data_IF_315160572417
#
_entry.id   IF_315160572417
#
_cell.length_a   1.000
_cell.length_b   1.000
_cell.length_c   1.000
_cell.angle_alpha   90.00
_cell.angle_beta   90.00
_cell.angle_gamma   90.00
#
_symmetry.space_group_name_H-M   'P 1'
#
loop_
_entity.id
_entity.type
_entity.pdbx_description
1 polymer ?
#
# COMPACT_ATOMS: atom_id res chain seq x y z
N UNK A 1 45.28 -3.68 -4.79
CA UNK A 1 44.34 -4.45 -5.60
C UNK A 1 43.13 -3.65 -5.62
N UNK A 2 42.80 -2.88 -7.03
CA UNK A 2 41.54 -2.22 -7.18
C UNK A 2 41.04 -3.61 -7.79
N UNK A 3 39.88 -4.31 -7.16
CA UNK A 3 38.95 -4.76 -7.41
C UNK A 3 38.32 -4.65 -8.93
N UNK A 4 38.20 -5.00 -9.73
CA UNK A 4 37.42 -4.69 -11.00
C UNK A 4 36.05 -4.71 -11.14
N UNK A 5 35.45 -3.99 -10.33
CA UNK A 5 33.60 -3.60 -9.99
C UNK A 5 33.55 -4.03 -11.77
N UNK A 6 32.51 -5.13 -11.15
CA UNK A 6 31.48 -5.46 -12.54
C UNK A 6 29.94 -4.46 -12.76
N UNK A 7 30.08 -4.02 -14.06
CA UNK A 7 28.98 -3.01 -13.70
C UNK A 7 27.90 -3.65 -14.10
N UNK A 8 26.80 -3.50 -13.36
CA UNK A 8 25.25 -4.50 -13.03
C UNK A 8 24.45 -3.32 -13.16
N UNK A 9 23.32 -4.06 -13.18
CA UNK A 9 21.92 -3.07 -13.03
C UNK A 9 21.48 -2.75 -11.67
N UNK A 10 22.09 -3.17 -10.65
CA UNK A 10 22.01 -3.43 -9.22
C UNK A 10 23.11 -2.66 -8.79
N UNK A 11 24.19 -2.01 -9.50
CA UNK A 11 25.57 -1.44 -9.02
C UNK A 11 26.75 -2.87 -8.71
N UNK A 12 27.27 -2.19 -7.67
CA UNK A 12 28.74 -2.59 -7.03
C UNK A 12 28.01 -4.19 -6.92
N UNK A 13 28.40 -5.30 -7.14
CA UNK A 13 28.00 -6.75 -6.81
C UNK A 13 29.33 -6.81 -6.23
N UNK A 14 29.40 -8.20 -5.59
CA UNK A 14 30.39 -9.02 -4.69
C UNK A 14 31.26 -9.21 -6.12
N UNK A 15 32.48 -9.65 -6.31
CA UNK A 15 33.56 -9.76 -7.58
C UNK A 15 33.64 -11.35 -8.01
N UNK A 16 33.17 -12.42 -7.19
CA UNK A 16 32.93 -13.71 -7.18
C UNK A 16 31.60 -13.60 -7.48
N UNK A 17 30.42 -12.90 -7.94
CA UNK A 17 29.12 -13.17 -8.27
C UNK A 17 29.55 -12.99 -10.44
N UNK A 18 28.55 -13.93 -11.11
CA UNK A 18 28.90 -13.93 -12.52
C UNK A 18 27.90 -12.53 -12.63
N UNK A 19 28.06 -12.74 -13.73
CA UNK A 19 27.34 -11.40 -14.61
C UNK A 19 26.68 -12.03 -15.39
N UNK A 20 25.41 -12.07 -16.14
CA UNK A 20 24.88 -12.55 -17.50
C UNK A 20 23.83 -11.65 -17.67
N UNK A 21 23.29 -11.73 -19.01
CA UNK A 21 22.69 -10.33 -20.02
C UNK A 21 21.01 -11.09 -19.31
N UNK A 22 19.79 -10.42 -18.89
CA UNK A 22 18.98 -10.83 -18.63
C UNK A 22 18.63 -12.18 -19.65
N UNK A 23 18.51 -11.88 -21.22
CA UNK A 23 18.33 -12.61 -22.09
C UNK A 23 18.95 -14.37 -21.82
N UNK A 24 20.29 -14.12 -21.49
CA UNK A 24 21.01 -15.76 -21.14
C UNK A 24 20.05 -16.82 -20.05
N UNK A 25 19.72 -15.63 -19.19
CA UNK A 25 18.52 -16.62 -18.14
C UNK A 25 17.14 -16.73 -18.11
N UNK A 26 16.63 -16.28 -19.44
CA UNK A 26 15.48 -17.00 -19.74
C UNK A 26 15.44 -18.14 -20.43
N UNK A 27 14.43 -19.27 -20.40
CA UNK A 27 14.29 -20.30 -21.72
C UNK A 27 13.02 -19.85 -22.37
N UNK A 28 12.72 -19.05 -22.30
CA UNK A 28 11.08 -18.73 -22.72
C UNK A 28 10.89 -17.27 -22.39
N UNK A 29 10.42 -16.41 -23.27
CA UNK A 29 9.47 -15.22 -23.36
C UNK A 29 8.38 -15.01 -24.77
N UNK A 30 7.24 -14.32 -23.95
CA UNK A 30 5.91 -14.29 -24.90
C UNK A 30 5.81 -12.53 -24.49
N UNK A 31 5.39 -12.06 -25.55
CA UNK A 31 3.91 -11.03 -25.62
C UNK A 31 2.77 -11.74 -25.15
N UNK A 32 1.86 -10.73 -24.86
CA UNK A 32 0.69 -11.20 -24.00
C UNK A 32 -0.31 -10.92 -25.23
N UNK A 33 -1.58 -11.23 -25.29
CA UNK A 33 -2.83 -11.09 -25.95
C UNK A 33 -3.90 -10.49 -24.93
N UNK A 34 -4.92 -9.64 -25.66
CA UNK A 34 -6.01 -8.79 -24.94
C UNK A 34 -7.33 -9.49 -25.72
N UNK A 35 -7.22 -10.15 -26.64
CA UNK A 35 -8.75 -11.17 -27.35
C UNK A 35 -9.69 -10.20 -27.59
N UNK A 36 -10.47 -10.60 -27.72
CA UNK A 36 -11.84 -9.80 -28.30
C UNK A 36 -13.30 -9.76 -27.09
N UNK A 37 -13.85 -9.04 -27.43
CA UNK A 37 -14.66 -9.13 -25.52
C UNK A 37 -16.13 -9.86 -26.06
N UNK A 38 -16.13 -10.27 -27.02
CA UNK A 38 -16.70 -11.80 -27.16
C UNK A 38 -16.55 -12.64 -28.14
N UNK A 39 -16.91 -14.19 -28.42
CA UNK A 39 -16.18 -15.60 -28.47
C UNK A 39 -16.95 -16.53 -27.97
N UNK A 40 -16.46 -17.79 -28.73
CA UNK A 40 -17.43 -18.87 -28.73
C UNK A 40 -16.72 -19.78 -27.19
N UNK A 41 -15.23 -19.30 -26.24
CA UNK A 41 -14.27 -19.54 -25.37
C UNK A 41 -13.82 -17.87 -24.76
N UNK A 42 -14.43 -17.89 -23.35
CA UNK A 42 -13.90 -17.06 -23.03
C UNK A 42 -12.95 -17.27 -21.52
N UNK A 43 -11.81 -16.37 -21.62
CA UNK A 43 -10.71 -16.78 -20.89
C UNK A 43 -10.50 -15.60 -19.97
N UNK A 44 -9.59 -15.83 -18.15
CA UNK A 44 -9.08 -14.68 -17.87
C UNK A 44 -7.98 -14.05 -18.20
N UNK A 45 -7.67 -13.14 -18.35
CA UNK A 45 -6.73 -12.46 -19.12
C UNK A 45 -6.39 -11.06 -18.09
N UNK A 46 -4.91 -11.45 -17.22
CA UNK A 46 -4.21 -10.28 -16.64
C UNK A 46 -3.73 -9.14 -17.03
N UNK A 47 -3.94 -8.34 -16.71
CA UNK A 47 -3.69 -6.50 -17.48
C UNK A 47 -2.77 -6.05 -16.20
N UNK A 48 -1.90 -4.78 -16.43
CA UNK A 48 -0.96 -3.97 -16.02
C UNK A 48 -1.35 -3.80 -14.36
N UNK A 49 -2.81 -3.43 -13.88
CA UNK A 49 -3.70 -3.12 -13.26
C UNK A 49 -3.68 -4.28 -12.01
N UNK A 50 -3.27 -6.15 -12.59
CA UNK A 50 -3.34 -6.57 -11.85
C UNK A 50 -1.93 -6.95 -11.08
N UNK A 51 -0.95 -6.72 -11.72
CA UNK A 51 0.70 -6.21 -11.13
C UNK A 51 0.44 -4.98 -9.72
N UNK A 52 0.90 -5.72 -8.27
CA UNK A 52 1.21 -4.73 -7.70
C UNK A 52 2.37 -4.17 -7.53
N UNK A 53 2.60 -2.83 -6.93
CA UNK A 53 3.87 -2.67 -6.58
C UNK A 53 4.94 -3.33 -6.23
N UNK A 54 4.18 -4.06 -5.09
CA UNK A 54 4.87 -5.34 -4.26
C UNK A 54 5.33 -6.65 -4.97
N UNK A 55 5.87 -6.61 -6.62
CA UNK A 55 5.89 -8.04 -7.26
C UNK A 55 4.69 -8.79 -7.04
N UNK A 56 3.73 -8.80 -6.41
CA UNK A 56 2.62 -9.95 -6.51
C UNK A 56 1.66 -9.72 -7.48
N UNK A 57 0.91 -10.98 -7.99
CA UNK A 57 -0.63 -10.54 -8.74
C UNK A 57 -1.46 -10.37 -8.08
N UNK A 58 -2.78 -9.47 -8.14
CA UNK A 58 -3.71 -9.56 -7.61
C UNK A 58 -4.84 -10.18 -8.46
N UNK A 59 -5.44 -10.93 -8.03
CA UNK A 59 -6.25 -11.64 -9.10
C UNK A 59 -7.64 -11.76 -8.77
N UNK A 60 -7.98 -10.56 -7.76
CA UNK A 60 -9.24 -10.24 -7.25
C UNK A 60 -10.38 -9.89 -8.73
N UNK A 61 -9.55 -9.05 -9.64
CA UNK A 61 -10.32 -8.38 -11.01
C UNK A 61 -9.80 -8.78 -12.02
N UNK A 62 -10.05 -9.60 -12.45
CA UNK A 62 -9.62 -10.37 -13.92
C UNK A 62 -10.60 -9.91 -14.96
N UNK A 63 -9.97 -9.42 -16.10
CA UNK A 63 -11.03 -9.65 -17.36
C UNK A 63 -10.86 -11.05 -18.25
N UNK A 64 -12.51 -10.98 -18.30
CA UNK A 64 -13.03 -12.37 -19.19
C UNK A 64 -12.97 -11.80 -20.59
N UNK A 65 -11.87 -12.51 -21.56
CA UNK A 65 -11.40 -12.21 -22.93
C UNK A 65 -12.05 -13.02 -23.70
N UNK A 66 -12.22 -13.07 -25.15
CA UNK A 66 -12.04 -14.67 -25.53
C UNK A 66 -10.76 -14.74 -26.49
N UNK A 67 -10.23 -15.49 -26.33
CA UNK A 67 -9.22 -16.04 -27.05
C UNK A 67 -9.06 -17.77 -27.91
N UNK A 68 -8.33 -17.63 -28.49
CA UNK A 68 -8.37 -19.34 -28.82
C UNK A 68 -7.60 -20.32 -28.46
N UNK A 69 -8.45 -21.27 -27.64
CA UNK A 69 -8.05 -22.59 -26.74
C UNK A 69 -6.10 -22.56 -26.91
N UNK A 70 -5.43 -23.05 -27.50
CA UNK A 70 -4.05 -22.63 -28.19
C UNK A 70 -3.38 -21.85 -27.82
N UNK A 71 -4.04 -20.62 -28.06
CA UNK A 71 -3.16 -19.35 -27.49
C UNK A 71 -3.47 -19.17 -26.22
N UNK A 72 -4.36 -19.62 -25.49
CA UNK A 72 -4.81 -19.16 -24.24
C UNK A 72 -3.74 -20.50 -23.76
N UNK A 73 -3.88 -21.82 -23.72
CA UNK A 73 -2.82 -22.89 -23.31
C UNK A 73 -1.21 -22.16 -23.19
N UNK A 74 -0.98 -21.66 -24.63
CA UNK A 74 0.32 -21.58 -24.73
C UNK A 74 0.83 -19.93 -23.72
N UNK A 75 -0.20 -19.31 -23.40
CA UNK A 75 0.18 -17.88 -22.97
C UNK A 75 -0.45 -18.42 -21.06
N UNK A 76 -0.87 -19.57 -20.89
CA UNK A 76 -0.79 -19.90 -19.27
C UNK A 76 0.51 -19.62 -18.69
N UNK A 77 0.47 -18.90 -17.50
CA UNK A 77 1.42 -18.40 -16.53
C UNK A 77 1.78 -19.69 -16.10
N UNK A 78 3.00 -20.30 -15.82
CA UNK A 78 3.57 -21.03 -15.34
C UNK A 78 4.08 -20.89 -13.55
N UNK A 79 4.16 -20.98 -12.48
CA UNK A 79 5.05 -21.24 -11.43
C UNK A 79 6.41 -20.55 -11.55
N UNK A 80 7.02 -20.04 -11.06
CA UNK A 80 8.23 -19.07 -11.06
C UNK A 80 8.37 -18.39 -12.83
N UNK A 81 7.27 -18.23 -13.59
CA UNK A 81 7.38 -17.11 -14.27
C UNK A 81 6.77 -15.50 -13.82
N UNK A 82 6.99 -14.47 -14.55
CA UNK A 82 7.48 -13.42 -13.78
C UNK A 82 6.98 -12.21 -15.55
N UNK A 83 5.89 -11.77 -14.96
CA UNK A 83 4.75 -10.90 -15.69
C UNK A 83 5.55 -9.65 -15.19
N UNK A 84 6.49 -8.90 -16.98
CA UNK A 84 6.39 -7.95 -17.00
C UNK A 84 5.97 -6.60 -17.56
N UNK A 85 5.65 -4.91 -17.32
CA UNK A 85 4.71 -4.41 -17.24
C UNK A 85 6.00 -3.52 -18.43
N UNK A 86 5.67 -4.07 -20.24
CA UNK A 86 6.07 -3.31 -20.84
C UNK A 86 5.61 -2.36 -21.16
N UNK A 87 4.18 -1.70 -21.60
CA UNK A 87 3.40 -0.92 -21.97
C UNK A 87 2.49 -0.07 -20.90
N UNK A 88 2.56 0.95 -20.47
CA UNK A 88 1.99 1.75 -19.25
C UNK A 88 1.40 3.00 -20.16
N UNK A 89 0.25 3.61 -19.48
CA UNK A 89 -0.15 4.79 -19.85
C UNK A 89 -0.62 5.50 -18.28
N UNK A 90 0.39 6.02 -17.73
CA UNK A 90 0.18 7.49 -17.18
C UNK A 90 1.62 8.41 -16.83
N UNK A 91 1.11 9.29 -16.68
CA UNK A 91 2.42 10.60 -16.43
C UNK A 91 3.18 10.36 -14.97
N UNK A 92 2.87 9.45 -14.35
CA UNK A 92 3.49 9.32 -12.72
C UNK A 92 3.70 7.71 -12.46
N UNK A 93 3.71 7.07 -13.63
CA UNK A 93 3.97 5.61 -13.36
C UNK A 93 4.88 5.22 -14.63
N UNK A 94 6.22 4.62 -14.14
CA UNK A 94 6.78 4.15 -14.94
C UNK A 94 6.79 2.33 -15.29
N UNK A 95 6.86 2.28 -16.51
CA UNK A 95 6.94 0.78 -16.97
C UNK A 95 7.96 -0.17 -16.41
N UNK A 96 7.69 -1.63 -16.52
CA UNK A 96 8.82 -2.20 -15.89
C UNK A 96 8.48 -3.23 -14.65
N UNK A 97 7.31 -2.84 -13.82
CA UNK A 97 6.83 -3.61 -12.96
C UNK A 97 6.55 -5.23 -13.31
N UNK A 98 7.20 -5.76 -12.14
CA UNK A 98 7.52 -7.08 -12.48
C UNK A 98 6.11 -8.02 -11.69
N UNK A 99 5.43 -8.70 -12.17
CA UNK A 99 4.50 -9.65 -10.98
C UNK A 99 4.79 -11.03 -10.90
N UNK A 100 5.04 -11.46 -9.82
CA UNK A 100 5.89 -13.23 -9.68
C UNK A 100 4.43 -14.07 -10.06
N UNK A 101 4.42 -15.36 -10.55
CA UNK A 101 3.97 -16.20 -10.73
C UNK A 101 3.84 -17.21 -9.36
N UNK A 102 2.94 -17.04 -8.42
CA UNK A 102 3.34 -17.68 -7.26
C UNK A 102 3.04 -19.37 -7.56
N UNK A 103 1.96 -19.39 -8.47
CA UNK A 103 1.15 -20.62 -8.74
C UNK A 103 0.76 -20.89 -10.18
N UNK A 104 0.21 -21.91 -10.16
CA UNK A 104 0.34 -22.56 -11.54
C UNK A 104 -0.93 -21.69 -12.47
N UNK A 105 -1.27 -21.18 -13.26
CA UNK A 105 -2.59 -20.55 -13.49
C UNK A 105 -3.13 -20.82 -14.73
N UNK A 106 -3.68 -22.08 -14.93
CA UNK A 106 -3.90 -22.68 -15.77
C UNK A 106 -5.52 -22.33 -16.13
N UNK A 107 -5.56 -22.34 -17.84
CA UNK A 107 -6.57 -21.46 -18.74
C UNK A 107 -6.25 -19.92 -18.22
N UNK A 108 -5.34 -19.27 -17.65
CA UNK A 108 -5.40 -17.77 -17.88
C UNK A 108 -4.23 -17.40 -19.00
N UNK A 109 -4.18 -16.12 -19.46
CA UNK A 109 -3.50 -15.42 -20.24
C UNK A 109 -3.39 -14.03 -19.89
N UNK A 110 -2.73 -13.35 -20.39
CA UNK A 110 -1.99 -12.19 -19.98
C UNK A 110 -2.02 -10.90 -21.27
N UNK A 111 -2.87 -9.59 -20.86
CA UNK A 111 -3.00 -8.73 -22.28
C UNK A 111 -1.72 -8.16 -22.80
N UNK A 112 -1.47 -7.53 -23.88
CA UNK A 112 -0.66 -7.07 -24.75
C UNK A 112 0.68 -6.10 -24.15
N UNK A 113 -0.15 -5.66 -22.76
CA UNK A 113 0.87 -4.60 -21.95
C UNK A 113 1.36 -5.16 -21.40
N UNK A 114 1.90 -7.22 -21.22
CA UNK A 114 2.26 -7.50 -20.15
C UNK A 114 3.13 -8.56 -21.31
N UNK A 115 4.14 -9.04 -20.86
CA UNK A 115 5.34 -9.57 -21.10
C UNK A 115 5.93 -10.68 -20.33
N UNK A 116 5.73 -11.99 -20.78
CA UNK A 116 6.16 -13.20 -19.90
C UNK A 116 7.75 -13.33 -19.93
N UNK A 117 8.36 -13.33 -19.14
CA UNK A 117 9.65 -14.38 -18.63
C UNK A 117 9.14 -15.88 -17.80
N UNK A 118 10.05 -16.46 -19.17
CA UNK A 118 10.42 -17.40 -17.97
C UNK A 118 11.58 -17.79 -17.82
N UNK A 119 12.30 -17.83 -16.40
CA UNK A 119 13.21 -18.29 -16.27
C UNK A 119 14.12 -19.75 -16.67
N UNK A 120 15.13 -19.55 -16.90
CA UNK A 120 15.63 -21.17 -17.01
C UNK A 120 16.06 -21.10 -15.84
N UNK A 121 15.59 -22.63 -15.14
CA UNK A 121 16.21 -23.22 -13.48
C UNK A 121 17.48 -23.61 -13.73
N UNK A 122 18.05 -23.88 -14.63
CA UNK A 122 19.77 -24.13 -14.44
C UNK A 122 20.57 -23.16 -14.67
N UNK A 123 19.73 -21.80 -15.18
CA UNK A 123 20.85 -20.68 -15.07
C UNK A 123 20.93 -19.52 -13.57
N UNK A 124 19.04 -19.63 -13.21
CA UNK A 124 18.80 -18.79 -12.29
C UNK A 124 17.74 -19.70 -11.41
N UNK A 125 17.77 -19.27 -10.67
CA UNK A 125 16.14 -18.90 -9.30
C UNK A 125 15.08 -18.34 -9.63
N UNK A 126 14.12 -18.49 -10.00
CA UNK A 126 12.93 -17.77 -11.11
C UNK A 126 12.61 -16.83 -9.53
N UNK A 127 12.68 -17.05 -8.02
CA UNK A 127 12.24 -16.20 -7.15
C UNK A 127 13.50 -15.27 -6.83
N UNK A 128 14.67 -15.38 -6.99
CA UNK A 128 15.49 -14.63 -7.41
C UNK A 128 15.73 -13.81 -8.25
N UNK A 129 15.37 -14.30 -9.44
CA UNK A 129 15.62 -13.27 -10.60
C UNK A 129 14.46 -12.34 -10.39
N UNK A 130 13.14 -12.77 -10.04
CA UNK A 130 12.35 -12.11 -9.68
C UNK A 130 12.02 -10.73 -8.57
N UNK A 131 12.66 -11.06 -7.60
CA UNK A 131 13.58 -9.94 -6.70
C UNK A 131 14.63 -9.13 -7.49
N UNK A 132 15.30 -9.68 -8.29
CA UNK A 132 16.82 -8.52 -8.79
C UNK A 132 15.72 -7.73 -9.86
N UNK A 133 14.66 -8.11 -10.85
CA UNK A 133 14.12 -7.32 -11.84
C UNK A 133 13.52 -6.27 -10.97
N UNK A 134 12.58 -6.74 -9.57
CA UNK A 134 12.02 -5.80 -8.64
C UNK A 134 12.77 -4.56 -8.33
N UNK A 135 13.88 -5.03 -7.87
CA UNK A 135 14.77 -3.53 -7.47
C UNK A 135 15.19 -2.71 -8.64
N UNK A 136 15.92 -3.12 -9.54
CA UNK A 136 16.33 -2.50 -11.11
C UNK A 136 14.91 -1.68 -10.90
N UNK A 137 13.71 -2.41 -11.50
CA UNK A 137 12.34 -1.13 -11.56
C UNK A 137 12.58 0.01 -10.29
N UNK A 138 13.00 -0.54 -8.96
CA UNK A 138 12.75 0.78 -8.26
C UNK A 138 13.92 1.42 -7.98
N UNK A 139 14.61 0.85 -8.73
CA UNK A 139 16.17 2.24 -8.74
C UNK A 139 15.88 3.08 -9.49
N UNK A 140 14.81 3.28 -10.39
CA UNK A 140 14.57 3.89 -11.64
C UNK A 140 15.53 3.76 -12.61
N UNK A 141 16.20 2.47 -12.43
CA UNK A 141 17.53 2.41 -13.57
C UNK A 141 16.80 2.26 -14.84
N UNK A 142 15.76 1.59 -14.53
CA UNK A 142 14.91 0.82 -16.14
C UNK A 142 14.69 2.58 -16.74
N UNK A 143 14.16 3.41 -16.20
CA UNK A 143 13.79 4.42 -16.70
C UNK A 143 14.59 5.01 -18.08
N UNK A 144 15.77 4.78 -18.43
CA UNK A 144 16.68 5.02 -19.47
C UNK A 144 16.38 3.88 -20.44
N UNK A 145 15.47 2.80 -20.47
CA UNK A 145 15.08 1.83 -21.42
C UNK A 145 13.67 2.09 -21.51
N UNK A 146 13.62 3.24 -21.44
CA UNK A 146 12.02 3.51 -21.81
C UNK A 146 11.79 4.85 -23.08
N UNK A 147 10.76 3.98 -23.89
CA UNK A 147 10.36 4.83 -25.55
C UNK A 147 9.44 5.38 -24.55
N UNK A 148 9.11 7.21 -24.80
CA UNK A 148 7.99 7.63 -24.44
C UNK A 148 7.77 8.71 -25.88
N UNK A 149 5.66 8.19 -26.09
CA UNK A 149 5.24 8.89 -26.98
C UNK A 149 4.30 9.28 -26.81
N UNK A 150 3.73 10.22 -27.15
CA UNK A 150 2.86 11.21 -26.59
C UNK A 150 1.71 10.72 -25.99
N UNK A 151 1.37 9.27 -25.63
CA UNK A 151 0.16 8.49 -24.75
C UNK A 151 0.56 8.17 -23.90
N UNK A 152 2.03 7.27 -23.83
CA UNK A 152 2.47 5.87 -23.56
C UNK A 152 3.81 6.12 -23.54
N UNK A 153 4.01 5.12 -22.11
CA UNK A 153 5.56 4.47 -22.33
C UNK A 153 5.52 3.16 -22.35
N UNK A 154 6.74 2.77 -23.43
CA UNK A 154 6.82 1.63 -24.07
C UNK A 154 8.62 0.95 -23.49
N UNK A 155 8.58 0.15 -22.67
CA UNK A 155 9.75 -0.41 -22.19
C UNK A 155 10.61 -0.88 -23.87
N UNK A 156 12.18 -0.36 -24.85
CA UNK A 156 12.85 -1.05 -25.12
C UNK A 156 12.57 -2.58 -24.98
N UNK A 157 12.35 -3.49 -25.02
CA UNK A 157 12.29 -4.88 -25.03
C UNK A 157 13.53 -5.32 -25.31
N UNK A 158 14.39 -4.90 -26.07
CA UNK A 158 15.35 -5.52 -27.05
C UNK A 158 16.72 -5.34 -26.02
N UNK A 159 16.53 -3.55 -25.82
CA UNK A 159 17.61 -3.45 -24.98
C UNK A 159 17.29 -4.39 -22.86
N UNK A 160 15.76 -3.88 -22.78
CA UNK A 160 15.61 -4.79 -21.51
C UNK A 160 16.04 -6.42 -21.16
N UNK A 161 16.45 -7.06 -22.42
CA UNK A 161 16.96 -8.01 -22.89
C UNK A 161 18.71 -8.95 -22.41
N UNK A 162 19.00 -6.80 -23.00
CA UNK A 162 20.45 -7.18 -23.03
C UNK A 162 21.33 -6.85 -21.49
N UNK A 163 20.37 -6.20 -20.53
CA UNK A 163 20.81 -6.02 -19.19
C UNK A 163 21.46 -6.51 -18.47
N UNK A 164 22.94 -6.30 -17.99
CA UNK A 164 23.36 -7.07 -17.00
C UNK A 164 23.03 -7.06 -15.65
N UNK A 165 22.98 -8.49 -15.39
CA UNK A 165 22.36 -8.79 -14.05
C UNK A 165 23.43 -9.94 -13.14
N UNK A 166 23.44 -9.65 -12.03
CA UNK A 166 24.45 -10.40 -11.31
C UNK A 166 23.79 -11.56 -10.94
N UNK A 167 24.20 -12.60 -11.15
CA UNK A 167 24.27 -14.21 -10.70
C UNK A 167 25.35 -14.98 -9.84
N UNK A 168 24.83 -14.87 -8.52
CA UNK A 168 25.77 -15.42 -7.39
C UNK A 168 25.55 -17.43 -7.95
N UNK A 169 26.03 -17.45 -7.01
CA UNK A 169 26.04 -19.08 -6.36
C UNK A 169 24.75 -19.42 -5.99
N UNK A 170 24.32 -21.01 -6.54
CA UNK A 170 22.55 -21.46 -6.07
C UNK A 170 21.94 -21.18 -5.08
N UNK A 171 23.00 -21.41 -3.87
CA UNK A 171 22.66 -21.53 -2.78
C UNK A 171 22.45 -20.08 -2.23
N UNK A 172 23.16 -18.84 -2.67
CA UNK A 172 23.01 -17.69 -2.28
C UNK A 172 21.94 -17.21 -2.36
N UNK A 173 21.85 -17.39 -3.91
CA UNK A 173 20.28 -17.40 -4.80
C UNK A 173 18.89 -17.73 -3.99
N UNK A 174 19.02 -18.68 -3.69
CA UNK A 174 18.05 -19.54 -2.39
C UNK A 174 17.68 -19.01 -1.40
N UNK A 175 19.59 -18.33 -0.70
CA UNK A 175 19.16 -17.61 0.53
C UNK A 175 18.25 -16.35 0.37
N UNK A 176 18.91 -15.62 -0.37
CA UNK A 176 18.55 -14.46 -0.37
C UNK A 176 16.54 -14.43 -0.94
N UNK A 177 16.35 -15.11 -2.06
CA UNK A 177 14.68 -15.31 -2.44
C UNK A 177 14.23 -15.73 -1.25
N UNK A 178 14.57 -16.55 -0.32
CA UNK A 178 13.50 -16.98 1.01
C UNK A 178 13.67 -16.11 1.81
N UNK A 179 14.91 -15.53 1.95
CA UNK A 179 14.63 -14.27 3.12
C UNK A 179 13.95 -12.87 2.65
N UNK A 180 14.03 -12.69 1.59
CA UNK A 180 13.24 -11.94 0.94
C UNK A 180 11.56 -12.10 1.17
N UNK A 181 11.18 -13.08 0.66
CA UNK A 181 10.03 -13.68 0.53
C UNK A 181 9.58 -13.74 2.09
N UNK A 182 9.94 -14.56 2.67
CA UNK A 182 9.86 -14.75 4.72
C UNK A 182 9.23 -13.14 5.29
N UNK A 183 9.90 -12.10 4.82
CA UNK A 183 9.81 -11.05 5.63
C UNK A 183 8.67 -10.41 4.46
N UNK A 184 8.29 -10.14 3.50
CA UNK A 184 7.01 -10.08 2.13
C UNK A 184 5.93 -10.83 2.77
N UNK A 185 6.20 -12.36 3.37
CA UNK A 185 5.09 -12.83 4.13
C UNK A 185 4.56 -12.59 5.55
N UNK A 186 5.60 -11.61 6.46
CA UNK A 186 5.33 -11.33 7.82
C UNK A 186 4.74 -9.94 7.49
N UNK A 187 5.15 -8.96 6.96
CA UNK A 187 4.11 -7.95 6.14
C UNK A 187 2.66 -8.02 6.41
N UNK A 188 2.80 -9.01 5.15
CA UNK A 188 1.24 -9.13 4.82
C UNK A 188 0.37 -9.90 6.03
N UNK A 189 1.11 -11.15 6.60
CA UNK A 189 0.53 -11.45 7.89
C UNK A 189 0.45 -10.25 9.24
N UNK A 190 1.31 -9.25 9.16
CA UNK A 190 0.83 -8.16 10.31
C UNK A 190 0.13 -7.38 9.59
N UNK A 191 -0.62 -7.09 8.47
CA UNK A 191 -1.29 -6.42 7.56
C UNK A 191 -2.83 -6.88 8.09
N UNK A 192 -3.02 -8.35 8.10
CA UNK A 192 -3.96 -8.89 8.01
C UNK A 192 -4.91 -9.01 9.49
N UNK A 193 -3.67 -9.12 10.51
CA UNK A 193 -3.98 -9.38 11.88
C UNK A 193 -4.36 -7.78 12.62
N UNK A 194 -3.78 -6.58 12.20
CA UNK A 194 -4.35 -5.74 12.18
C UNK A 194 -5.80 -5.38 11.88
N UNK A 195 -5.79 -5.52 10.55
CA UNK A 195 -7.09 -5.30 10.26
C UNK A 195 -8.39 -6.40 11.03
N UNK A 196 -8.04 -7.67 11.22
CA UNK A 196 -8.72 -8.34 12.48
C UNK A 196 -9.05 -7.43 13.46
N UNK A 197 -8.05 -7.00 14.15
CA UNK A 197 -7.57 -6.52 15.48
C UNK A 197 -8.60 -5.05 15.37
N UNK A 198 -8.56 -4.51 14.28
CA UNK A 198 -9.31 -3.36 13.77
C UNK A 198 -10.96 -3.77 13.87
N UNK A 199 -11.33 -4.44 13.60
CA UNK A 199 -12.60 -5.28 13.58
C UNK A 199 -13.59 -5.41 14.89
N UNK A 200 -12.28 -6.68 15.58
CA UNK A 200 -12.77 -6.95 16.70
C UNK A 200 -12.85 -5.77 18.13
N UNK A 201 -11.67 -4.70 18.19
CA UNK A 201 -12.49 -3.60 18.64
C UNK A 201 -13.63 -2.91 18.44
N UNK A 202 -14.01 -2.93 17.20
CA UNK A 202 -15.46 -1.93 16.61
C UNK A 202 -16.29 -2.54 17.27
N UNK A 203 -16.51 -4.33 17.25
CA UNK A 203 -17.42 -5.11 18.00
C UNK A 203 -17.35 -4.60 18.97
N UNK A 204 -16.52 -5.06 20.15
CA UNK A 204 -16.43 -4.64 21.56
C UNK A 204 -16.54 -3.64 22.16
N UNK A 205 -16.11 -2.14 21.14
CA UNK A 205 -16.60 -1.18 21.71
C UNK A 205 -18.06 -0.77 21.59
N UNK A 206 -19.29 -1.10 20.41
CA UNK A 206 -20.33 -1.38 20.40
C UNK A 206 -21.20 -2.14 21.64
N UNK A 207 -20.21 -3.41 21.54
CA UNK A 207 -20.84 -4.23 22.73
C UNK A 207 -20.79 -3.46 24.07
N UNK A 208 -19.33 -3.27 24.64
CA UNK A 208 -18.94 -2.70 25.76
C UNK A 208 -19.71 -1.23 26.21
N UNK A 209 -20.21 -0.70 24.87
CA UNK A 209 -21.31 0.25 25.40
C UNK A 209 -22.74 0.35 25.59
N UNK A 210 -22.90 -0.68 25.24
CA UNK A 210 -24.64 -1.08 25.07
C UNK A 210 -24.64 -2.24 26.50
N UNK A 211 -23.59 -3.20 26.53
CA UNK A 211 -24.18 -4.31 27.65
C UNK A 211 -22.92 -3.81 28.82
N UNK A 212 -22.06 -2.92 28.96
CA UNK A 212 -21.38 -2.62 30.19
C UNK A 212 -20.56 -4.31 30.05
N UNK A 213 -19.37 -4.69 30.96
CA UNK A 213 -18.77 -5.79 31.49
C UNK A 213 -19.44 -6.35 32.71
N UNK A 214 -20.46 -5.91 33.56
CA UNK A 214 -21.04 -6.68 34.68
C UNK A 214 -21.92 -7.99 34.44
N UNK A 215 -22.24 -8.23 33.36
CA UNK A 215 -23.28 -9.09 32.21
C UNK A 215 -24.63 -8.97 33.34
N UNK A 216 -25.06 -7.64 33.79
CA UNK A 216 -26.66 -7.41 34.55
C UNK A 216 -27.52 -7.26 33.55
N UNK A 217 -28.69 -7.32 33.83
CA UNK A 217 -29.86 -7.25 33.30
C UNK A 217 -29.71 -5.32 32.48
N UNK A 218 -30.46 -5.80 31.58
CA UNK A 218 -31.15 -4.69 30.42
C UNK A 218 -31.67 -3.75 30.71
N UNK A 219 -32.07 -2.71 30.29
CA UNK A 219 -33.40 -1.84 30.22
C UNK A 219 -33.13 -1.16 28.78
N UNK A 220 -34.32 -0.94 28.23
CA UNK A 220 -34.70 0.02 27.55
C UNK A 220 -35.15 0.96 27.62
N UNK A 221 -34.00 2.45 26.66
CA UNK A 221 -33.96 3.85 26.84
C UNK A 221 -34.18 4.18 25.58
N UNK A 222 -34.33 5.79 25.44
CA UNK A 222 -34.03 6.37 24.34
C UNK A 222 -32.61 6.42 23.63
N UNK A 223 -31.69 5.51 23.96
CA UNK A 223 -30.23 5.59 23.48
C UNK A 223 -29.86 3.99 23.00
N UNK A 224 -31.40 3.07 23.44
CA UNK A 224 -31.41 1.55 23.44
C UNK A 224 -31.31 1.01 24.39
N UNK A 225 -30.62 0.28 24.35
CA UNK A 225 -30.69 -0.79 25.97
C UNK A 225 -29.48 -1.10 26.48
N UNK A 226 -29.65 -0.45 27.46
CA UNK A 226 -28.07 -0.22 28.41
C UNK A 226 -28.29 -0.91 29.96
N UNK A 227 -27.72 -1.44 30.53
CA UNK A 227 -27.50 -2.28 31.73
C UNK A 227 -28.12 -1.67 32.93
N UNK A 228 -29.13 -2.54 33.56
CA UNK A 228 -30.09 -1.25 34.36
C UNK A 228 -29.33 -0.04 35.51
N UNK A 229 -28.01 -0.57 36.19
CA UNK A 229 -27.47 0.70 36.80
C UNK A 229 -26.89 1.53 36.39
N UNK A 230 -26.93 1.66 34.57
CA UNK A 230 -26.55 2.84 34.01
C UNK A 230 -27.76 4.16 34.33
N UNK A 231 -27.69 5.49 34.01
CA UNK A 231 -28.16 6.39 34.15
C UNK A 231 -28.00 7.24 32.90
N UNK A 232 -29.16 7.53 32.02
CA UNK A 232 -28.85 8.57 30.83
C UNK A 232 -29.18 9.68 31.40
N UNK A 233 -27.93 10.69 31.27
CA UNK A 233 -27.96 11.95 31.25
C UNK A 233 -27.53 12.26 30.09
N UNK A 234 -28.02 13.80 29.89
CA UNK A 234 -27.85 14.71 29.22
C UNK A 234 -26.27 15.20 28.63
N UNK A 235 -25.31 15.82 28.07
CA UNK A 235 -24.68 15.97 28.28
C UNK A 235 -23.98 17.17 29.10
N UNK A 236 -24.69 18.31 29.44
CA UNK A 236 -24.64 19.52 29.83
C UNK A 236 -24.50 19.43 31.25
N UNK A 237 -24.87 17.92 31.85
CA UNK A 237 -25.09 17.32 33.13
C UNK A 237 -23.40 16.64 33.85
N UNK A 238 -22.79 16.54 32.88
CA UNK A 238 -21.63 15.55 33.23
C UNK A 238 -20.18 16.32 32.01
N UNK A 239 -20.64 17.85 32.06
CA UNK A 239 -19.49 18.37 31.41
C UNK A 239 -19.29 19.86 32.56
N UNK A 240 -18.60 20.48 32.48
CA UNK A 240 -17.88 21.58 33.28
C UNK A 240 -18.41 22.65 32.83
N UNK A 241 -17.96 23.11 31.60
CA UNK A 241 -18.00 23.98 30.81
C UNK A 241 -18.10 24.08 29.24
N UNK A 242 -18.28 24.50 28.41
CA UNK A 242 -18.67 24.46 26.91
C UNK A 242 -17.92 25.61 26.26
N UNK A 243 -17.16 25.47 25.79
CA UNK A 243 -16.50 26.78 24.76
C UNK A 243 -16.47 26.44 23.47
N UNK A 244 -17.17 28.14 22.50
CA UNK A 244 -17.17 27.47 21.32
C UNK A 244 -15.73 28.54 20.55
N UNK A 245 -15.22 27.34 19.85
CA UNK A 245 -13.63 27.54 19.19
C UNK A 245 -13.71 29.70 18.47
N UNK A 246 -12.86 29.70 18.67
CA UNK A 246 -12.31 31.07 17.94
C UNK A 246 -11.93 31.24 17.12
N UNK A 247 -12.37 32.25 15.53
CA UNK A 247 -12.64 32.15 14.19
C UNK A 247 -11.60 33.83 14.57
N UNK A 248 -10.36 33.84 14.36
CA UNK A 248 -9.03 34.70 14.00
C UNK A 248 -8.20 34.31 12.91
N UNK A 249 -7.81 35.91 12.91
CA UNK A 249 -6.48 35.58 11.22
C UNK A 249 -5.63 35.02 12.18
N UNK A 250 -5.03 34.35 11.43
CA UNK A 250 -3.92 33.20 11.83
C UNK A 250 -2.50 33.50 11.53
N UNK A 251 -1.15 33.45 12.03
CA UNK A 251 0.33 33.15 11.77
C UNK A 251 1.09 32.19 11.69
N UNK A 252 2.11 31.85 10.85
CA UNK A 252 2.90 31.30 10.54
C UNK A 252 3.48 30.91 11.92
N UNK A 253 3.86 32.21 13.23
CA UNK A 253 4.64 32.19 13.70
C UNK A 253 4.22 33.16 14.77
N UNK A 254 4.26 33.08 16.40
CA UNK A 254 3.68 33.86 17.34
C UNK A 254 3.90 32.72 18.87
N UNK A 255 3.51 33.36 19.68
CA UNK A 255 3.27 33.21 21.03
C UNK A 255 2.46 32.52 21.58
N UNK A 256 0.61 32.53 20.79
CA UNK A 256 0.16 31.60 21.87
C UNK A 256 -0.44 30.54 20.39
N UNK A 257 -0.23 29.29 20.14
CA UNK A 257 -0.89 28.22 19.54
C UNK A 257 -2.25 28.37 19.21
N UNK A 258 -2.80 28.18 17.95
CA UNK A 258 -4.42 27.38 18.13
C UNK A 258 -4.26 26.47 17.39
N UNK A 259 -5.41 25.55 18.03
CA UNK A 259 -5.77 24.13 17.50
C UNK A 259 -6.76 24.20 16.42
N UNK A 260 -6.64 23.81 15.62
CA UNK A 260 -7.49 23.91 14.10
C UNK A 260 -8.06 22.28 14.21
N UNK A 261 -9.14 21.82 13.10
CA UNK A 261 -9.93 20.89 12.64
C UNK A 261 -8.85 19.71 12.29
N UNK A 262 -7.95 20.54 11.31
CA UNK A 262 -6.59 19.20 11.23
C UNK A 262 -5.28 18.33 12.64
N UNK A 263 -6.19 19.18 13.99
CA UNK A 263 -5.37 18.85 15.25
C UNK A 263 -5.91 18.08 15.60
N UNK A 264 -7.18 17.56 15.06
CA UNK A 264 -8.23 16.56 16.17
C UNK A 264 -7.99 15.22 15.16
N UNK A 265 -7.26 14.35 15.61
CA UNK A 265 -7.14 13.16 14.84
C UNK A 265 -7.23 12.04 15.71
N UNK A 266 -7.48 10.41 15.32
CA UNK A 266 -7.54 9.35 15.82
C UNK A 266 -7.82 9.04 16.99
N UNK A 267 -8.68 10.38 17.93
CA UNK A 267 -8.93 10.31 19.53
C UNK A 267 -8.42 11.15 19.98
N UNK A 268 -7.13 11.66 19.67
CA UNK A 268 -6.37 12.66 20.54
C UNK A 268 -6.36 14.05 19.45
N UNK A 269 -5.23 15.13 20.15
CA UNK A 269 -5.31 16.20 20.15
C UNK A 269 -3.44 16.30 19.58
N UNK A 270 -3.52 16.49 18.34
CA UNK A 270 -2.05 16.38 17.39
C UNK A 270 -1.38 17.59 17.19
N UNK A 271 -0.14 17.85 18.39
CA UNK A 271 0.29 19.29 18.34
C UNK A 271 1.59 20.01 17.16
N UNK A 272 1.27 19.20 15.97
CA UNK A 272 1.94 19.62 14.51
C UNK A 272 1.30 20.39 14.06
N UNK A 273 1.88 21.03 12.84
CA UNK A 273 1.73 22.32 11.79
C UNK A 273 0.44 23.37 12.35
N UNK A 274 1.09 23.84 13.55
CA UNK A 274 0.50 24.70 13.95
C UNK A 274 0.48 25.94 13.90
N UNK A 275 -0.81 26.99 14.06
CA UNK A 275 -0.51 28.28 13.31
C UNK A 275 -0.56 29.38 14.70
N UNK A 276 -0.38 30.04 14.47
CA UNK A 276 -0.88 31.36 16.06
C UNK A 276 -1.73 32.23 15.85
N UNK A 277 -2.16 32.78 17.01
CA UNK A 277 -2.75 34.19 17.13
C UNK A 277 -2.64 34.75 18.21
N UNK A 278 -2.99 36.14 17.91
CA UNK A 278 -2.65 37.37 18.88
C UNK A 278 -3.86 37.32 20.06
N UNK A 279 -3.87 37.41 21.60
CA UNK A 279 -5.13 36.94 22.19
C UNK A 279 -4.48 37.84 23.41
N UNK A 280 -5.99 38.47 23.73
CA UNK A 280 -5.82 39.32 25.12
C UNK A 280 -5.48 38.64 26.44
N UNK A 281 -5.04 38.59 27.41
CA UNK A 281 -4.86 37.74 28.76
C UNK A 281 -5.89 37.10 29.22
N UNK A 282 -7.27 37.87 29.00
CA UNK A 282 -8.57 37.22 29.33
C UNK A 282 -9.52 36.25 28.56
N UNK A 283 -9.16 36.50 26.80
CA UNK A 283 -9.15 35.16 25.89
C UNK A 283 -8.47 34.25 26.18
N UNK A 284 -6.90 34.55 26.29
CA UNK A 284 -5.83 33.17 26.48
C UNK A 284 -6.44 32.81 28.05
N UNK A 285 -6.62 33.48 29.04
CA UNK A 285 -7.03 32.28 30.44
C UNK A 285 -8.31 31.57 30.34
N UNK A 286 -8.97 32.55 29.64
CA UNK A 286 -10.62 31.51 29.11
C UNK A 286 -10.42 30.09 28.00
N UNK A 287 -9.75 30.48 27.35
CA UNK A 287 -9.35 29.24 26.26
C UNK A 287 -8.22 28.37 25.96
N UNK A 288 -7.48 28.93 27.21
CA UNK A 288 -6.43 27.87 27.50
C UNK A 288 -6.54 26.38 27.80
N UNK A 289 -6.54 25.30 27.17
CA UNK A 289 -6.99 23.84 27.31
C UNK A 289 -6.09 23.57 28.41
N UNK A 290 -6.87 22.51 28.69
CA UNK A 290 -6.62 21.39 30.31
C UNK A 290 -6.17 20.37 30.19
N UNK A 291 -5.15 19.38 30.52
CA UNK A 291 -5.46 17.86 30.52
C UNK A 291 -6.64 17.68 30.38
N UNK A 292 -6.97 16.33 29.62
CA UNK A 292 -8.32 15.86 29.91
C UNK A 292 -9.81 16.85 28.79
N UNK A 293 -9.16 17.77 28.97
CA UNK A 293 -10.33 18.52 27.60
C UNK A 293 -10.42 18.01 26.37
N UNK A 294 -11.79 17.83 25.52
CA UNK A 294 -12.17 16.76 25.23
C UNK A 294 -12.63 18.31 23.91
N UNK A 295 -12.20 18.36 22.85
CA UNK A 295 -11.87 18.75 21.28
C UNK A 295 -12.82 18.10 20.84
N UNK A 296 -14.39 18.64 20.05
CA UNK A 296 -15.35 18.42 19.66
C UNK A 296 -15.16 19.34 17.56
N UNK A 297 -15.27 18.47 16.63
CA UNK A 297 -15.72 19.64 15.90
C UNK A 297 -16.62 19.50 14.71
N UNK A 298 -17.43 20.72 15.45
CA UNK A 298 -18.76 20.93 14.95
C UNK A 298 -19.14 21.37 13.87
N UNK A 299 -18.20 21.80 12.83
CA UNK A 299 -18.43 22.25 11.26
C UNK A 299 -17.20 21.42 10.32
N UNK A 300 -17.79 20.91 9.52
CA UNK A 300 -17.20 20.00 8.74
C UNK A 300 -18.30 18.89 7.51
N UNK A 301 -17.48 18.50 6.15
CA UNK A 301 -18.56 17.88 5.66
C UNK A 301 -19.06 16.21 7.22
N UNK A 302 -19.74 15.84 6.18
CA UNK A 302 -20.51 14.54 6.85
C UNK A 302 -19.56 13.55 6.97
N UNK A 303 -18.32 13.42 7.05
CA UNK A 303 -17.24 12.18 7.16
C UNK A 303 -16.08 12.94 8.33
N UNK A 304 -16.31 14.46 8.45
CA UNK A 304 -15.45 14.80 9.47
C UNK A 304 -15.88 15.76 10.46
N UNK A 305 -17.15 15.89 10.50
CA UNK A 305 -18.50 16.50 11.29
C UNK A 305 -18.13 15.52 12.68
N UNK A 306 -17.61 15.91 13.82
CA UNK A 306 -17.81 14.86 15.31
C UNK A 306 -16.96 14.21 15.56
N UNK A 307 -16.06 14.71 14.93
CA UNK A 307 -14.53 14.35 15.12
C UNK A 307 -14.05 14.65 16.64
N UNK A 308 -13.52 13.48 17.95
CA UNK A 308 -13.28 14.25 19.21
C UNK A 308 -12.02 13.98 19.15
N UNK A 309 -11.30 14.72 20.03
CA UNK A 309 -9.74 14.71 20.60
C UNK A 309 -9.70 15.03 21.75
N UNK A 310 -8.90 13.99 22.59
CA UNK A 310 -8.57 14.58 24.02
C UNK A 310 -7.37 15.31 24.23
N UNK A 311 -7.58 16.24 24.69
CA UNK A 311 -5.92 17.33 25.20
C UNK A 311 -4.96 15.95 26.18
N UNK A 312 -3.90 15.38 25.57
CA UNK A 312 -3.32 14.57 26.45
C UNK A 312 -2.24 15.20 27.26
N UNK A 313 -1.65 15.97 26.44
CA UNK A 313 -0.31 16.76 26.68
C UNK A 313 -0.74 17.65 27.61
N UNK A 314 0.81 17.87 28.34
CA UNK A 314 1.20 18.97 29.31
C UNK A 314 1.80 19.85 28.65
N UNK A 315 2.08 19.77 27.39
CA UNK A 315 2.76 20.38 26.83
C UNK A 315 2.34 21.76 26.23
N UNK A 316 2.43 22.28 27.14
CA UNK A 316 2.50 24.16 26.96
C UNK A 316 1.69 24.85 28.39
N UNK A 317 2.91 24.96 29.30
CA UNK A 317 3.24 26.17 29.93
C UNK A 317 4.00 27.03 29.50
#
# INVERSE_FOLDING_TARGET
MLTLKQDTMLGDVPDDWAVKSLKKLLDFNAPGDWGDDGGPQMFPVLRSTNLTNERHLDLSDIALRALKPEKAERLAPRKGDILLERSGGGPDQPVGRVGYVADDLPGHAFSNFLHLLRPDAAEVNPAFLSWVLFRVNRTGRILRLEQQTTQMRNLNFRDYLTMPLPVPPTDEQAAIARVLDAVDAAIDRAREAAAQAAEVKRALAQELFSKGTRGELQKKTQVGFIPKSWEVKPVNAVILNFEYGLSLPMHLKGATPILRMGNVQHGDVVMEDLKYVTLSKALLDRYLLKRGDVLFNRTNSQEWVGKIGIYRTDACA
#
